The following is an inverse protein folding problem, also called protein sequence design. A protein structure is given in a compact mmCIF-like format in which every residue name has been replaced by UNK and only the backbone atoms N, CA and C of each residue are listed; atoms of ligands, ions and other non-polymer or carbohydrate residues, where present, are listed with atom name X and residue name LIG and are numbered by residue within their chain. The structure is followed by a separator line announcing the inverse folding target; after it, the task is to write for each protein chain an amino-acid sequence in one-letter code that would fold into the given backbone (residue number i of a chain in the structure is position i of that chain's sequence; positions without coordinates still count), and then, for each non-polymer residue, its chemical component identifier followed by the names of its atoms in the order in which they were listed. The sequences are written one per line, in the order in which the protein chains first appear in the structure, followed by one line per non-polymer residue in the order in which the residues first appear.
data_IF_040550373184
#
_entry.id   IF_040550373184
#
_cell.length_a   1.000
_cell.length_b   1.000
_cell.length_c   1.000
_cell.angle_alpha   90.00
_cell.angle_beta   90.00
_cell.angle_gamma   90.00
#
_symmetry.space_group_name_H-M   'P 1'
#
loop_
_entity.id
_entity.type
_entity.pdbx_description
1 polymer ?
#
# COMPACT_ATOMS: atom_id res chain seq x y z
N UNK A 1 -4.64 -19.84 0.83
CA UNK A 1 -5.89 -19.07 -0.17
C UNK A 1 -6.44 -17.82 0.81
N UNK A 2 -6.39 -16.63 0.68
CA UNK A 2 -7.06 -16.11 1.63
C UNK A 2 -7.71 -14.74 0.37
N UNK A 3 -9.10 -14.37 0.67
CA UNK A 3 -10.30 -13.70 -0.22
C UNK A 3 -10.25 -12.92 0.88
N UNK A 4 -10.81 -11.43 0.63
CA UNK A 4 -11.58 -10.43 1.20
C UNK A 4 -12.15 -9.67 -0.19
N UNK A 5 -13.40 -8.81 0.53
CA UNK A 5 -14.08 -7.91 -0.14
C UNK A 5 -14.22 -6.62 0.30
N UNK A 6 -13.93 -5.84 -0.85
CA UNK A 6 -14.35 -4.37 0.15
C UNK A 6 -15.38 -3.58 -1.01
N UNK A 7 -16.40 -3.14 -0.35
CA UNK A 7 -17.88 -2.44 -1.25
C UNK A 7 -17.72 -0.69 -0.95
N UNK A 8 -18.01 -0.20 -1.84
CA UNK A 8 -17.94 1.17 -2.09
C UNK A 8 -16.75 1.95 -1.90
N UNK A 9 -15.49 1.39 -2.26
CA UNK A 9 -14.33 1.95 -2.57
C UNK A 9 -14.26 2.31 -4.22
N UNK A 10 -13.92 3.98 -4.03
CA UNK A 10 -13.77 4.11 -5.06
C UNK A 10 -12.74 3.93 -5.91
N UNK A 11 -12.07 3.69 -7.58
CA UNK A 11 -10.94 3.02 -7.95
C UNK A 11 -9.41 4.39 -7.18
N UNK A 12 -9.65 5.52 -7.31
CA UNK A 12 -8.82 6.23 -6.82
C UNK A 12 -8.37 6.06 -5.14
N UNK A 13 -9.08 5.26 -4.13
CA UNK A 13 -8.55 4.94 -2.96
C UNK A 13 -8.23 3.72 -2.99
N UNK A 14 -8.86 2.87 -3.50
CA UNK A 14 -8.41 1.28 -4.36
C UNK A 14 -6.47 1.18 -5.05
N UNK A 15 -6.04 2.40 -5.98
CA UNK A 15 -5.21 2.20 -6.10
C UNK A 15 -4.31 3.12 -5.28
N UNK A 16 -4.90 3.93 -4.57
CA UNK A 16 -3.95 4.69 -3.19
C UNK A 16 -3.62 3.43 -2.13
N UNK A 17 -4.50 2.56 -1.81
CA UNK A 17 -4.31 1.24 -1.14
C UNK A 17 -3.47 0.27 -1.28
N UNK A 18 -3.03 0.07 -2.47
CA UNK A 18 -2.45 -0.90 -3.67
C UNK A 18 -1.07 0.22 -3.82
N UNK A 19 -0.59 1.04 -3.66
CA UNK A 19 0.25 1.69 -3.71
C UNK A 19 1.33 1.98 -1.98
N UNK A 20 0.24 2.07 -1.35
CA UNK A 20 0.95 1.69 0.29
C UNK A 20 0.92 0.50 1.01
N UNK A 21 0.28 -0.56 0.63
CA UNK A 21 0.63 -2.09 1.26
C UNK A 21 2.10 -2.25 1.34
N UNK A 22 3.12 -2.01 0.99
CA UNK A 22 4.65 -2.29 1.73
C UNK A 22 4.65 -1.37 3.09
N UNK A 23 4.36 -0.40 2.72
CA UNK A 23 3.75 0.88 3.77
C UNK A 23 2.89 0.00 5.34
N UNK A 24 1.94 0.22 5.00
CA UNK A 24 0.91 -0.59 5.45
C UNK A 24 1.78 -1.89 6.63
N UNK A 25 2.25 -2.65 6.10
CA UNK A 25 2.72 -3.63 6.42
C UNK A 25 3.91 -3.18 7.53
N UNK A 26 5.03 -2.34 7.01
CA UNK A 26 5.87 -2.06 7.97
C UNK A 26 5.40 -1.54 9.05
N UNK A 27 4.24 -0.61 9.07
CA UNK A 27 3.83 0.03 9.89
C UNK A 27 3.27 -0.81 11.51
N UNK A 28 2.94 -1.89 10.60
CA UNK A 28 2.00 -2.99 11.49
C UNK A 28 3.32 -4.09 12.14
N UNK A 29 4.39 -4.56 11.06
CA UNK A 29 5.28 -5.40 11.71
C UNK A 29 6.19 -5.57 12.62
N UNK A 30 6.35 -6.50 13.69
CA UNK A 30 7.25 -6.46 14.22
C UNK A 30 8.70 -5.92 14.49
N UNK A 31 9.38 -5.75 15.21
CA UNK A 31 10.99 -4.72 15.09
C UNK A 31 11.78 -5.67 14.36
N UNK A 32 11.92 -7.18 14.25
CA UNK A 32 12.60 -7.93 14.05
C UNK A 32 12.14 -8.74 13.13
N UNK A 33 11.04 -8.17 12.46
CA UNK A 33 10.37 -8.68 10.90
C UNK A 33 11.29 -7.60 10.10
N UNK A 34 10.85 -8.60 8.97
CA UNK A 34 11.36 -7.72 7.67
C UNK A 34 10.35 -6.89 6.68
N UNK A 35 10.76 -6.18 6.29
CA UNK A 35 9.82 -4.97 5.00
C UNK A 35 9.53 -5.96 4.13
N UNK A 36 8.17 -6.13 3.73
CA UNK A 36 7.37 -6.12 2.63
C UNK A 36 8.06 -4.87 1.51
N UNK A 37 8.57 -6.15 0.14
CA UNK A 37 9.30 -5.20 -0.77
C UNK A 37 8.33 -5.78 -2.17
N UNK A 38 7.97 -5.19 -2.61
CA UNK A 38 7.28 -4.77 -3.95
C UNK A 38 7.97 -5.27 -5.24
N UNK A 39 8.13 -6.46 -5.71
CA UNK A 39 8.98 -6.64 -6.43
C UNK A 39 8.41 -6.26 -8.36
N UNK A 40 7.11 -6.47 -8.59
CA UNK A 40 6.47 -5.64 -9.80
C UNK A 40 4.92 -5.80 -9.69
N UNK A 41 4.26 -4.91 -9.90
CA UNK A 41 2.29 -4.90 -10.63
C UNK A 41 2.38 -4.37 -11.81
N UNK A 42 1.19 -4.54 -12.03
CA UNK A 42 0.83 -4.46 -13.19
C UNK A 42 -0.33 -4.61 -13.52
N UNK A 43 -0.99 -3.66 -14.17
CA UNK A 43 -2.65 -2.98 -14.12
C UNK A 43 -2.89 -3.73 -15.53
N UNK A 44 -4.13 -4.15 -15.93
CA UNK A 44 -5.42 -4.81 -16.55
C UNK A 44 -6.43 -3.84 -16.76
N UNK A 45 -7.05 -3.57 -18.15
CA UNK A 45 -7.99 -2.81 -17.95
C UNK A 45 -9.58 -3.65 -19.14
N UNK A 46 -10.41 -3.75 -18.24
CA UNK A 46 -11.64 -4.35 -19.47
C UNK A 46 -12.59 -4.13 -19.41
N UNK A 47 -13.30 -3.26 -20.11
CA UNK A 47 -14.63 -2.57 -20.00
C UNK A 47 -14.49 -2.17 -18.21
N UNK A 48 -15.60 -2.65 -17.87
CA UNK A 48 -15.84 -1.82 -16.66
C UNK A 48 -15.23 -3.06 -15.27
N UNK A 49 -14.73 -3.44 -15.78
CA UNK A 49 -13.35 -4.11 -14.70
C UNK A 49 -11.74 -3.87 -14.54
N UNK A 50 -11.25 -3.51 -13.93
CA UNK A 50 -9.40 -3.24 -13.32
C UNK A 50 -9.11 -4.70 -13.21
N UNK A 51 -8.42 -4.71 -12.97
CA UNK A 51 -7.06 -6.54 -12.78
C UNK A 51 -5.98 -4.96 -12.53
N UNK A 52 -5.30 -6.07 -11.46
CA UNK A 52 -3.96 -5.62 -10.66
C UNK A 52 -3.24 -6.63 -10.45
N UNK A 53 -1.99 -6.89 -10.98
CA UNK A 53 -1.45 -7.83 -10.09
C UNK A 53 -0.31 -7.49 -9.57
N UNK A 54 -0.05 -7.82 -8.44
CA UNK A 54 0.90 -7.36 -7.40
C UNK A 54 1.95 -8.19 -6.64
N UNK A 55 3.19 -8.37 -6.93
CA UNK A 55 4.18 -9.71 -5.94
C UNK A 55 5.40 -8.99 -5.21
N UNK A 56 5.08 -9.57 -4.08
CA UNK A 56 5.90 -9.24 -3.01
C UNK A 56 7.12 -9.96 -2.64
N UNK A 57 8.23 -9.72 -1.95
CA UNK A 57 9.02 -10.52 -1.17
C UNK A 57 9.02 -10.02 -0.32
N UNK A 58 9.76 -11.03 1.04
CA UNK A 58 10.16 -10.49 2.19
C UNK A 58 11.95 -11.07 1.99
N UNK A 59 12.81 -9.55 2.09
CA UNK A 59 13.67 -9.66 1.76
C UNK A 59 14.75 -10.51 2.47
N UNK A 60 14.50 -11.33 3.57
CA UNK A 60 15.38 -12.16 4.42
C UNK A 60 14.08 -13.89 3.87
N UNK A 61 13.71 -14.33 3.47
CA UNK A 61 12.75 -15.37 3.18
C UNK A 61 12.84 -15.66 2.16
N UNK A 62 12.42 -17.02 1.37
CA UNK A 62 12.19 -17.50 0.24
C UNK A 62 10.48 -17.01 -0.10
N UNK A 63 9.80 -16.49 0.40
CA UNK A 63 8.36 -16.32 0.20
C UNK A 63 8.48 -15.15 -0.83
N UNK A 64 7.30 -15.68 -1.40
CA UNK A 64 6.66 -14.81 -2.65
C UNK A 64 5.27 -14.45 -2.06
N UNK A 65 4.17 -13.26 -2.17
CA UNK A 65 3.59 -12.93 -2.22
C UNK A 65 2.65 -12.60 -2.90
N UNK A 66 1.70 -13.03 -3.81
CA UNK A 66 0.77 -11.98 -5.37
C UNK A 66 -0.47 -11.74 -4.45
N UNK A 67 -0.68 -10.73 -4.50
CA UNK A 67 -2.34 -10.42 -4.11
C UNK A 67 -2.81 -9.71 -6.23
N UNK A 68 -3.64 -10.67 -6.45
CA UNK A 68 -4.51 -10.71 -7.17
C UNK A 68 -5.65 -9.70 -6.97
N UNK A 69 -5.93 -8.60 -7.47
CA UNK A 69 -7.16 -7.88 -7.43
C UNK A 69 -8.40 -7.55 -8.49
N UNK A 70 -9.64 -7.78 -8.51
CA UNK A 70 -10.54 -7.51 -9.44
C UNK A 70 -11.31 -6.32 -8.64
N UNK A 71 -11.95 -5.53 -9.77
CA UNK A 71 -12.13 -3.71 -9.24
C UNK A 71 -13.46 -4.04 -10.80
N UNK A 72 -14.58 -4.04 -9.73
CA UNK A 72 -15.36 -4.08 -10.96
C UNK A 72 -15.90 -2.47 -10.51
N UNK A 73 -16.46 -1.60 -11.33
CA UNK A 73 -16.28 0.03 -11.61
C UNK A 73 -17.83 0.23 -11.24
N UNK A 74 -18.67 -0.13 -11.78
CA UNK A 74 -20.22 0.03 -11.17
C UNK A 74 -20.56 -0.25 -10.20
N UNK A 75 -20.27 -1.44 -9.50
CA UNK A 75 -20.15 -1.51 -8.14
C UNK A 75 -19.26 -0.90 -7.24
N UNK A 76 -18.50 -0.45 -7.65
CA UNK A 76 -17.25 0.10 -6.59
C UNK A 76 -16.71 -0.90 -5.76
N UNK A 77 -16.90 -2.44 -6.56
CA UNK A 77 -16.50 -3.46 -5.38
C UNK A 77 -14.67 -3.69 -5.66
N UNK A 78 -14.16 -4.12 -4.86
CA UNK A 78 -12.86 -4.32 -5.14
C UNK A 78 -12.87 -6.36 -4.64
N UNK A 79 -12.28 -6.98 -4.81
CA UNK A 79 -12.39 -8.51 -4.47
C UNK A 79 -10.61 -8.39 -4.77
N UNK A 80 -9.86 -8.93 -3.43
CA UNK A 80 -8.37 -9.44 -3.64
C UNK A 80 -8.12 -10.78 -2.86
N UNK A 81 -7.44 -11.25 -3.71
CA UNK A 81 -6.98 -12.72 -3.61
C UNK A 81 -5.55 -12.82 -3.22
N UNK A 82 -5.61 -13.19 -1.80
CA UNK A 82 -3.78 -13.49 -1.91
C UNK A 82 -3.62 -14.66 -2.08
N UNK A 83 -2.10 -14.70 -2.40
CA UNK A 83 -1.70 -16.27 -2.74
C UNK A 83 -0.04 -15.99 -2.33
N UNK A 84 0.28 -16.23 -0.84
CA UNK A 84 2.07 -16.50 0.01
C UNK A 84 2.21 -18.04 -0.25
N UNK A 85 3.50 -18.00 -0.88
CA UNK A 85 3.89 -19.07 -0.90
C UNK A 85 5.32 -18.89 -0.67
N UNK A 86 6.06 -20.23 -0.09
CA UNK A 86 7.48 -20.35 0.07
C UNK A 86 8.28 -20.77 -1.43
N UNK A 87 9.10 -20.44 -1.65
CA UNK A 87 10.08 -20.54 -3.10
C UNK A 87 11.04 -22.35 -2.62
N UNK A 88 11.04 -22.21 -1.46
CA UNK A 88 12.53 -22.92 -0.88
C UNK A 88 11.75 -24.69 -0.02
N UNK A 89 10.87 -24.59 0.00
CA UNK A 89 9.22 -25.40 0.23
C UNK A 89 9.86 -25.88 1.70
N UNK A 90 11.06 -26.30 2.57
CA UNK A 90 11.79 -26.44 3.76
C UNK A 90 11.72 -25.66 5.01
N UNK A 91 10.24 -25.79 5.53
CA UNK A 91 10.21 -25.01 6.77
C UNK A 91 9.69 -23.80 6.45
N UNK A 92 9.54 -23.04 5.43
CA UNK A 92 8.73 -21.86 5.35
C UNK A 92 7.04 -21.91 4.87
N UNK A 93 6.43 -22.93 5.12
CA UNK A 93 4.71 -22.89 4.79
C UNK A 93 4.44 -22.58 6.00
N UNK A 94 4.74 -21.95 7.31
CA UNK A 94 3.95 -21.62 8.34
C UNK A 94 4.22 -20.23 8.22
N UNK A 95 5.20 -19.30 8.02
CA UNK A 95 5.61 -18.62 7.43
C UNK A 95 5.26 -17.80 6.55
N UNK A 96 5.09 -18.32 5.05
CA UNK A 96 3.72 -18.01 3.96
C UNK A 96 2.56 -17.88 4.50
N UNK A 97 1.82 -18.69 4.82
CA UNK A 97 0.64 -18.76 5.62
C UNK A 97 0.12 -17.57 6.74
N UNK A 98 1.53 -17.20 7.53
CA UNK A 98 0.98 -15.82 8.09
C UNK A 98 1.01 -14.85 7.50
N UNK A 99 2.56 -14.92 6.37
CA UNK A 99 2.52 -13.53 5.65
C UNK A 99 1.13 -13.62 4.96
N UNK A 100 0.37 -14.06 4.42
CA UNK A 100 -0.97 -14.11 3.87
C UNK A 100 -1.49 -13.67 4.83
N UNK A 101 -2.10 -14.50 5.97
CA UNK A 101 -2.54 -13.93 7.14
C UNK A 101 -2.50 -12.10 7.08
N UNK A 102 -1.73 -12.02 7.54
CA UNK A 102 -0.90 -10.40 7.70
C UNK A 102 -1.43 -9.26 7.01
N UNK A 103 -1.15 -9.46 5.22
CA UNK A 103 -1.74 -8.81 4.36
C UNK A 103 -3.33 -9.06 4.19
N UNK A 104 -4.28 -10.03 4.75
CA UNK A 104 -5.07 -9.93 4.72
C UNK A 104 -6.01 -8.90 5.85
N UNK A 105 -5.33 -9.26 7.25
CA UNK A 105 -5.69 -8.26 8.35
C UNK A 105 -5.41 -6.93 8.16
N UNK A 106 -4.28 -6.38 7.42
CA UNK A 106 -4.00 -5.29 6.34
C UNK A 106 -5.50 -4.99 5.72
N UNK A 107 -5.51 -5.47 5.20
CA UNK A 107 -6.68 -5.21 3.87
C UNK A 107 -8.20 -5.08 4.34
N UNK A 108 -7.97 -6.11 5.54
CA UNK A 108 -9.47 -6.14 6.52
C UNK A 108 -9.85 -4.73 7.12
N UNK A 109 -8.62 -4.28 7.72
CA UNK A 109 -8.58 -2.74 7.86
C UNK A 109 -9.41 -1.81 7.31
N UNK A 110 -9.59 -1.97 6.01
CA UNK A 110 -9.94 -0.80 5.05
C UNK A 110 -11.73 -1.43 5.20
N UNK A 111 -12.48 -2.52 5.39
CA UNK A 111 -14.23 -2.66 5.28
C UNK A 111 -14.85 -1.83 5.74
N UNK A 112 -14.46 -0.79 6.81
CA UNK A 112 -15.25 -0.12 7.36
C UNK A 112 -14.46 1.20 7.61
N UNK A 113 -13.61 1.56 6.77
CA UNK A 113 -13.13 2.87 6.98
C UNK A 113 -13.24 3.87 5.52
N UNK A 114 -13.49 5.27 6.53
CA UNK A 114 -13.36 6.54 5.02
C UNK A 114 -12.46 6.12 4.22
N UNK A 115 -12.01 5.81 3.01
CA UNK A 115 -11.33 5.66 2.68
C UNK A 115 -10.46 6.72 1.50
N UNK A 116 -11.37 7.91 1.31
CA UNK A 116 -11.30 8.81 0.77
C UNK A 116 -9.61 10.19 1.06
N UNK A 117 -9.13 9.14 2.29
CA UNK A 117 -7.86 9.82 2.66
C UNK A 117 -6.90 8.86 1.71
N UNK A 118 -7.48 7.83 1.13
CA UNK A 118 -6.19 7.62 0.52
C UNK A 118 -6.15 7.94 -0.97
N UNK A 119 -7.12 8.63 -1.44
CA UNK A 119 -7.73 9.23 -2.81
C UNK A 119 -6.20 10.10 -3.42
N UNK A 120 -5.51 10.76 -2.57
CA UNK A 120 -4.21 11.70 -2.43
C UNK A 120 -2.83 10.80 -2.68
N UNK A 121 -2.76 9.25 -2.44
CA UNK A 121 -1.87 8.66 -2.11
C UNK A 121 -1.62 7.74 -3.37
N UNK A 122 -0.74 8.46 -4.50
CA UNK A 122 -0.34 7.40 -5.43
C UNK A 122 1.26 7.52 -5.90
N UNK A 123 1.78 6.28 -5.90
CA UNK A 123 2.86 5.62 -5.47
C UNK A 123 4.03 6.28 -5.43
N UNK A 124 3.90 7.12 -7.00
CA UNK A 124 5.28 8.04 -7.32
C UNK A 124 4.99 9.33 -7.05
N UNK A 125 3.80 10.31 -6.47
CA UNK A 125 4.53 11.19 -5.99
C UNK A 125 5.87 11.49 -5.04
N UNK A 126 6.13 12.55 -4.99
CA UNK A 126 7.06 13.05 -4.07
C UNK A 126 6.18 13.75 -2.82
N UNK A 127 6.86 13.43 -1.71
CA UNK A 127 6.24 14.30 -0.64
C UNK A 127 7.23 15.01 0.04
N UNK A 128 6.76 16.42 0.63
CA UNK A 128 7.57 17.11 0.94
C UNK A 128 7.46 16.99 2.76
N UNK A 129 7.92 16.92 3.75
CA UNK A 129 7.59 17.00 4.81
C UNK A 129 7.59 18.88 4.96
N UNK A 130 6.55 19.36 5.39
CA UNK A 130 6.35 20.69 6.17
C UNK A 130 6.97 21.51 6.98
N UNK A 131 7.76 19.96 7.88
CA UNK A 131 8.39 20.35 9.00
C UNK A 131 9.40 20.55 9.13
N UNK A 132 10.28 19.67 8.59
CA UNK A 132 11.41 19.64 7.89
C UNK A 132 12.37 19.62 6.75
N UNK A 133 11.36 19.83 5.75
CA UNK A 133 11.58 19.72 4.21
C UNK A 133 12.30 18.49 3.77
N UNK A 134 12.39 17.14 4.25
CA UNK A 134 12.69 16.20 3.98
C UNK A 134 11.45 15.65 2.74
N UNK A 135 12.59 15.29 2.02
CA UNK A 135 11.88 14.79 0.67
C UNK A 135 11.67 13.47 0.40
N UNK A 136 10.61 12.60 0.36
CA UNK A 136 10.30 11.04 0.25
C UNK A 136 9.36 10.82 -1.03
N UNK A 137 9.72 9.66 -1.68
CA UNK A 137 8.63 8.63 -2.55
C UNK A 137 7.84 8.37 -1.52
N UNK A 138 6.47 9.04 -2.28
CA UNK A 138 5.12 7.98 -1.61
C UNK A 138 5.20 7.09 -1.22
N UNK A 139 5.64 6.11 -1.97
CA UNK A 139 5.89 4.30 -1.60
C UNK A 139 7.27 4.20 -0.37
N UNK A 140 7.83 5.82 -0.10
CA UNK A 140 8.38 5.16 1.22
C UNK A 140 8.04 5.53 2.48
N UNK A 141 6.78 6.42 2.41
CA UNK A 141 6.29 6.60 4.13
C UNK A 141 6.02 5.80 4.66
N UNK A 142 6.08 6.34 6.08
CA UNK A 142 4.98 5.76 6.87
C UNK A 142 3.74 7.12 6.59
N UNK A 143 2.63 5.83 6.63
CA UNK A 143 1.04 5.91 6.46
C UNK A 143 0.21 5.53 7.82
N UNK A 144 -0.56 6.53 8.31
CA UNK A 144 -1.37 6.14 9.47
C UNK A 144 -2.74 5.60 9.12
N UNK A 145 -3.61 5.40 9.52
CA UNK A 145 -4.51 4.44 9.17
C UNK A 145 -6.11 5.61 8.79
N UNK A 146 -5.77 6.66 9.26
CA UNK A 146 -6.17 8.20 9.31
C UNK A 146 -6.28 8.79 7.86
N UNK A 147 -4.67 8.27 6.99
CA UNK A 147 -4.38 9.11 6.03
C UNK A 147 -2.50 9.43 6.23
N UNK A 148 -2.92 10.19 7.14
CA UNK A 148 -1.73 10.91 7.17
C UNK A 148 -0.50 10.47 7.59
N UNK A 149 0.79 11.23 7.56
CA UNK A 149 2.05 10.91 7.33
C UNK A 149 2.72 11.24 8.06
N UNK A 150 3.88 10.03 8.84
CA UNK A 150 4.39 10.12 9.85
C UNK A 150 6.47 10.42 8.91
N UNK A 151 6.81 11.61 9.15
CA UNK A 151 7.94 12.02 8.80
C UNK A 151 8.75 10.95 9.28
N UNK A 152 9.80 10.35 8.41
CA UNK A 152 10.81 9.34 8.90
C UNK A 152 12.22 10.36 8.96
N UNK A 153 12.38 11.25 9.31
CA UNK A 153 13.36 12.46 9.86
C UNK A 153 13.16 13.29 10.91
N UNK A 154 11.86 13.42 11.00
CA UNK A 154 11.52 14.31 12.13
C UNK A 154 10.78 13.81 13.32
N UNK A 155 9.81 12.67 12.37
CA UNK A 155 8.99 11.52 13.44
C UNK A 155 7.59 12.48 13.71
N UNK A 156 7.24 13.56 13.05
CA UNK A 156 5.67 14.46 13.22
C UNK A 156 5.02 13.85 12.08
N UNK A 157 3.93 13.63 12.90
CA UNK A 157 2.62 13.22 11.68
C UNK A 157 1.92 14.47 11.36
N UNK A 158 1.86 14.82 9.85
CA UNK A 158 1.57 15.58 8.71
C UNK A 158 0.73 15.72 8.10
N UNK A 159 -0.26 16.35 7.90
CA UNK A 159 -1.30 16.08 6.38
C UNK A 159 -0.50 15.80 5.34
N UNK A 160 -0.86 14.92 4.41
CA UNK A 160 -0.83 15.04 3.01
C UNK A 160 -1.41 15.98 2.45
N UNK A 161 -0.36 17.29 2.01
CA UNK A 161 -0.65 18.23 0.95
C UNK A 161 0.01 18.15 0.05
N UNK A 162 -0.78 18.56 -1.68
CA UNK A 162 -0.04 18.03 -2.49
C UNK A 162 0.88 19.94 -2.49
N UNK A 163 2.23 19.44 -2.32
CA UNK A 163 2.85 21.01 -2.21
C UNK A 163 4.16 20.38 -2.77
N UNK A 164 4.88 20.59 -3.61
CA UNK A 164 4.39 21.51 -5.19
C UNK A 164 4.90 20.87 -6.55
N UNK A 165 4.35 20.82 -7.33
CA UNK A 165 5.04 20.82 -8.59
C UNK A 165 6.51 22.00 -8.42
N UNK A 166 7.25 21.28 -9.30
CA UNK A 166 8.31 22.01 -9.61
C UNK A 166 7.94 23.56 -10.58
N UNK A 167 7.74 24.52 -9.87
CA UNK A 167 7.43 25.55 -10.00
C UNK A 167 6.83 26.89 -9.28
N UNK A 168 5.82 25.93 -8.26
CA UNK A 168 5.33 27.40 -7.15
C UNK A 168 6.04 27.43 -6.06
N UNK A 169 7.35 27.73 -6.11
CA UNK A 169 7.68 28.49 -4.96
C UNK A 169 8.35 30.11 -5.23
N UNK A 170 7.13 30.72 -4.94
CA UNK A 170 7.66 32.19 -5.16
C UNK A 170 8.32 32.67 -3.78
N UNK A 171 9.50 32.82 -4.53
CA UNK A 171 10.20 33.97 -3.30
C UNK A 171 9.89 34.87 -3.04
N UNK A 172 9.04 35.34 -2.49
CA UNK A 172 8.78 36.83 -2.09
C UNK A 172 10.17 36.91 -1.25
N UNK A 173 11.20 38.11 -1.93
CA UNK A 173 11.76 38.65 -1.14
C UNK A 173 11.77 39.49 0.29
#
# INVERSE_FOLDING_TARGET
METIEIFGIKEENLLGILGTLPNLWNAKKGSSEPSLKLLFDKFGNKNELLFVVQAFTHPSSSIMITLLTEYLRDLETAKFIIHAYDLNVVGGVAEALWSGRRLRDILEGFVDIDLSVFSHLRGDEIFVCPKCSAQYRLRAMRITRDGRVECQNCGKIVEYSKLAKKGDIDIDT
#
